data_IF_803761717791
#
_entry.id   IF_803761717791
#
_cell.length_a   1.000
_cell.length_b   1.000
_cell.length_c   1.000
_cell.angle_alpha   90.00
_cell.angle_beta   90.00
_cell.angle_gamma   90.00
#
_symmetry.space_group_name_H-M   'P 1'
#
loop_
_entity.id
_entity.type
_entity.pdbx_description
1 polymer ?
#
# COMPACT_ATOMS: atom_id res chain seq x y z
N UNK A 1 -16.98 -5.03 -5.47
CA UNK A 1 -17.65 -4.50 -4.24
C UNK A 1 -17.33 -5.01 -2.98
N UNK A 2 -17.44 -6.09 -3.01
CA UNK A 2 -16.73 -6.21 -1.89
C UNK A 2 -16.54 -5.48 -0.62
N UNK A 3 -14.51 -5.43 -1.17
CA UNK A 3 -13.88 -4.46 -0.64
C UNK A 3 -14.36 -3.22 -0.06
N UNK A 4 -15.02 -2.52 -1.14
CA UNK A 4 -15.97 -1.02 -0.66
C UNK A 4 -16.95 -1.35 0.32
N UNK A 5 -17.52 -2.36 0.61
CA UNK A 5 -18.38 -2.95 1.67
C UNK A 5 -17.78 -3.18 3.11
N UNK A 6 -16.91 -3.77 3.05
CA UNK A 6 -16.07 -4.06 3.71
C UNK A 6 -15.57 -2.48 4.15
N UNK A 7 -14.94 -1.68 3.46
CA UNK A 7 -14.27 -0.20 4.19
C UNK A 7 -15.24 0.51 4.72
N UNK A 8 -16.49 0.88 3.86
CA UNK A 8 -17.94 1.26 4.34
C UNK A 8 -18.16 0.73 5.69
N UNK A 9 -18.46 -0.44 6.14
CA UNK A 9 -18.46 -0.87 7.49
C UNK A 9 -17.56 -0.45 8.42
N UNK A 10 -16.08 -0.81 8.14
CA UNK A 10 -15.13 -0.09 9.29
C UNK A 10 -14.91 1.48 8.92
N UNK A 11 -16.08 2.34 8.50
CA UNK A 11 -16.17 3.67 8.41
C UNK A 11 -15.08 4.32 8.32
N UNK A 12 -14.26 3.81 6.48
CA UNK A 12 -13.04 4.22 6.37
C UNK A 12 -13.45 4.80 5.19
N UNK A 13 -14.52 4.95 4.11
CA UNK A 13 -15.39 5.59 2.97
C UNK A 13 -16.65 5.33 3.35
N UNK A 14 -17.05 6.59 2.85
CA UNK A 14 -18.45 7.00 2.59
C UNK A 14 -19.16 6.95 1.35
N UNK A 15 -20.52 6.22 1.24
CA UNK A 15 -21.01 6.41 -0.04
C UNK A 15 -22.24 7.24 -0.81
N UNK A 16 -22.23 7.97 -1.76
CA UNK A 16 -23.78 8.70 -1.94
C UNK A 16 -24.60 7.68 -3.79
N UNK A 17 -25.14 7.72 -3.71
CA UNK A 17 -25.80 7.05 -4.99
C UNK A 17 -26.40 8.36 -5.69
N UNK A 18 -26.21 8.08 -6.91
CA UNK A 18 -27.07 9.14 -8.18
C UNK A 18 -27.34 8.22 -9.00
N UNK A 19 -28.67 8.29 -9.50
CA UNK A 19 -29.26 7.91 -10.18
C UNK A 19 -28.91 6.11 -9.78
N UNK A 20 -28.25 5.48 -10.89
CA UNK A 20 -27.52 4.34 -11.04
C UNK A 20 -26.22 3.65 -10.69
N UNK A 21 -25.94 4.98 -10.52
CA UNK A 21 -24.30 4.75 -10.56
C UNK A 21 -23.77 5.34 -8.57
N UNK A 22 -22.84 4.66 -7.97
CA UNK A 22 -22.39 4.73 -6.49
C UNK A 22 -21.14 5.05 -6.25
N UNK A 23 -21.21 6.49 -5.66
CA UNK A 23 -19.52 6.93 -5.70
C UNK A 23 -19.57 6.81 -4.44
N UNK A 24 -17.93 6.93 -3.95
CA UNK A 24 -17.14 6.77 -2.59
C UNK A 24 -16.53 7.85 -2.77
N UNK A 25 -16.32 8.52 -1.22
CA UNK A 25 -15.29 9.42 -0.67
C UNK A 25 -14.50 8.99 0.42
N UNK A 26 -13.44 8.71 0.74
CA UNK A 26 -13.04 8.60 1.86
C UNK A 26 -13.41 9.39 2.95
N UNK A 27 -13.87 9.17 4.25
CA UNK A 27 -14.34 9.65 5.31
C UNK A 27 -13.01 10.08 6.28
N UNK A 28 -12.10 9.42 6.27
CA UNK A 28 -10.82 9.36 7.57
C UNK A 28 -9.99 9.79 6.55
N UNK A 29 -9.92 11.01 6.06
CA UNK A 29 -8.76 11.05 4.79
C UNK A 29 -7.18 11.07 5.78
N UNK A 30 -6.97 11.03 7.13
CA UNK A 30 -5.83 10.19 7.49
C UNK A 30 -5.52 9.40 7.41
N UNK A 31 -6.13 8.38 6.73
CA UNK A 31 -6.02 6.55 6.61
C UNK A 31 -5.06 7.03 5.29
N UNK A 32 -4.96 8.04 4.53
CA UNK A 32 -3.85 8.26 3.15
C UNK A 32 -2.58 8.10 3.77
N UNK A 33 -2.49 9.04 5.05
CA UNK A 33 -1.18 9.07 5.49
C UNK A 33 -0.52 8.07 6.05
N UNK A 34 -1.33 7.22 6.70
CA UNK A 34 -1.03 5.78 6.89
C UNK A 34 -0.51 4.67 5.87
N UNK A 35 -1.66 5.09 4.65
CA UNK A 35 -0.77 3.85 3.78
C UNK A 35 -0.09 4.55 3.36
N UNK A 36 0.48 5.57 3.46
CA UNK A 36 1.88 6.05 2.31
C UNK A 36 2.70 5.93 3.42
N UNK A 37 2.66 6.05 4.80
CA UNK A 37 3.38 5.01 5.74
C UNK A 37 4.08 3.65 5.56
N UNK A 38 3.06 2.98 5.36
CA UNK A 38 3.01 1.60 4.92
C UNK A 38 4.08 1.29 3.26
N UNK A 39 3.65 2.14 2.47
CA UNK A 39 4.26 2.14 1.17
C UNK A 39 6.20 2.52 1.42
N UNK A 40 6.13 2.72 2.83
CA UNK A 40 7.50 3.33 2.88
C UNK A 40 8.21 2.11 3.79
N UNK A 41 7.68 1.74 4.34
CA UNK A 41 7.80 0.79 4.83
C UNK A 41 8.70 -0.23 4.20
N UNK A 42 7.33 -1.04 2.95
CA UNK A 42 7.55 -1.81 2.30
C UNK A 42 8.46 -1.87 1.37
N UNK A 43 8.72 -0.18 0.73
CA UNK A 43 9.85 -0.05 0.01
C UNK A 43 11.42 -0.11 0.83
N UNK A 44 11.52 0.11 2.16
CA UNK A 44 12.65 0.54 3.08
C UNK A 44 13.16 -1.05 3.39
N UNK A 45 11.56 -2.37 3.11
CA UNK A 45 11.92 -3.43 3.54
C UNK A 45 12.84 -3.92 2.19
N UNK A 46 12.08 -3.78 0.86
CA UNK A 46 12.51 -4.04 -0.67
C UNK A 46 14.08 -4.41 -0.65
N UNK A 47 14.37 -2.75 -0.17
CA UNK A 47 15.50 -2.23 0.17
C UNK A 47 16.39 -2.99 0.76
N UNK A 48 16.70 -3.56 1.85
CA UNK A 48 17.12 -3.82 2.29
C UNK A 48 17.39 -5.45 1.78
N UNK A 49 16.35 -6.28 1.47
CA UNK A 49 16.04 -7.91 1.14
C UNK A 49 17.09 -7.07 -0.65
N UNK A 50 17.16 -6.09 -1.11
CA UNK A 50 17.61 -5.95 -2.43
C UNK A 50 19.15 -5.80 -1.71
N UNK A 51 19.62 -5.11 -0.97
CA UNK A 51 20.83 -4.88 -0.42
C UNK A 51 21.43 -6.06 -0.08
N UNK A 52 20.74 -7.25 0.41
CA UNK A 52 21.29 -7.89 0.82
C UNK A 52 21.48 -9.01 -0.11
N UNK A 53 20.78 -8.94 -0.94
CA UNK A 53 21.25 -9.79 -2.59
C UNK A 53 21.97 -9.06 -3.06
N UNK A 54 21.87 -7.33 -3.18
CA UNK A 54 23.36 -6.97 -3.77
C UNK A 54 24.98 -8.35 -3.09
N UNK A 55 24.96 -8.11 -1.50
CA UNK A 55 25.85 -8.78 -0.86
C UNK A 55 25.97 -9.90 -1.56
N UNK A 56 24.95 -10.96 -1.88
CA UNK A 56 25.27 -12.38 -2.24
C UNK A 56 25.61 -12.36 -3.76
N UNK A 57 25.72 -11.27 -4.74
CA UNK A 57 26.25 -11.13 -5.68
C UNK A 57 27.89 -10.45 -5.68
N UNK A 58 27.99 -9.89 -4.45
CA UNK A 58 29.45 -9.64 -4.38
C UNK A 58 30.37 -10.51 -4.10
N UNK A 59 29.76 -11.29 -3.08
CA UNK A 59 30.30 -12.58 -2.61
C UNK A 59 30.58 -13.82 -3.82
N UNK A 60 30.15 -13.81 -5.02
CA UNK A 60 29.71 -14.80 -5.77
C UNK A 60 31.08 -14.18 -7.05
N UNK A 61 31.43 -13.00 -6.74
CA UNK A 61 32.39 -12.43 -8.04
C UNK A 61 32.74 -11.38 -7.73
N UNK A 62 34.35 -11.21 -7.42
CA UNK A 62 35.23 -10.55 -7.81
C UNK A 62 36.39 -12.23 -8.26
N UNK A 63 36.14 -12.64 -9.39
CA UNK A 63 37.60 -13.32 -10.24
C UNK A 63 37.27 -12.57 -11.62
N UNK A 64 38.38 -12.16 -12.06
CA UNK A 64 38.62 -12.06 -13.13
C UNK A 64 37.52 -11.50 -14.53
#
# INVERSE_FOLDING_TARGET
SKHLAVLRSAGLVTSRQEGANVYYKLRTPCIKKFLDCIDRVLKEDLQATKAEMAVVFGCIGEEE
#
